data_IF_283122378717
#
_entry.id   IF_283122378717
#
_cell.length_a   1.000
_cell.length_b   1.000
_cell.length_c   1.000
_cell.angle_alpha   90.00
_cell.angle_beta   90.00
_cell.angle_gamma   90.00
#
_symmetry.space_group_name_H-M   'P 1'
#
loop_
_entity.id
_entity.type
_entity.pdbx_description
1 polymer ?
#
# COMPACT_ATOMS: atom_id res chain seq x y z
N UNK A 1 -3.84 9.41 68.09
CA UNK A 1 -4.75 8.95 66.80
C UNK A 1 -4.08 8.07 66.34
N UNK A 2 -4.00 6.67 66.30
CA UNK A 2 -3.05 6.03 65.67
C UNK A 2 -3.60 5.35 64.05
N UNK A 3 -3.65 5.52 63.27
CA UNK A 3 -3.94 5.16 62.09
C UNK A 3 -3.53 3.56 61.71
N UNK A 4 -4.56 3.28 61.73
CA UNK A 4 -4.58 1.29 61.48
C UNK A 4 -3.33 1.05 60.41
N UNK A 5 -2.57 0.17 60.69
CA UNK A 5 -1.76 -0.24 59.33
C UNK A 5 -2.00 -0.92 57.91
N UNK A 6 -3.53 -1.23 58.32
CA UNK A 6 -4.02 -1.58 56.86
C UNK A 6 -4.09 -0.71 55.95
N UNK A 7 -4.67 0.79 56.38
CA UNK A 7 -4.40 1.47 55.32
C UNK A 7 -3.26 1.99 54.53
N UNK A 8 -1.83 1.89 55.74
CA UNK A 8 -0.42 2.31 55.17
C UNK A 8 -0.36 1.72 54.61
N UNK A 9 -0.40 0.25 54.24
CA UNK A 9 -0.09 -0.99 53.08
C UNK A 9 -1.04 -0.87 51.89
N UNK A 10 -2.43 -0.72 51.86
CA UNK A 10 -3.24 -0.61 50.93
C UNK A 10 -2.37 0.78 49.84
N UNK A 11 -2.13 1.95 50.84
CA UNK A 11 -1.23 3.38 50.18
C UNK A 11 -0.16 3.02 49.38
N UNK A 12 0.69 2.14 50.22
CA UNK A 12 1.81 1.68 49.50
C UNK A 12 1.72 0.60 48.23
N UNK A 13 0.87 -0.13 48.20
CA UNK A 13 0.47 -1.08 47.13
C UNK A 13 0.09 -0.15 45.80
N UNK A 14 -0.72 1.25 45.59
CA UNK A 14 -1.00 1.93 44.78
C UNK A 14 -0.23 2.65 44.18
N UNK A 15 1.11 3.06 44.50
CA UNK A 15 1.77 3.65 44.42
C UNK A 15 3.16 2.89 43.05
N UNK A 16 3.15 1.81 43.59
CA UNK A 16 3.46 0.80 42.90
C UNK A 16 3.28 0.77 41.37
N UNK A 17 1.79 0.48 41.34
CA UNK A 17 1.20 0.85 40.06
C UNK A 17 1.52 1.60 38.97
N UNK A 18 1.77 2.93 39.29
CA UNK A 18 1.97 3.96 38.25
C UNK A 18 3.49 3.65 37.61
N UNK A 19 4.19 2.66 38.08
CA UNK A 19 5.77 2.56 37.44
C UNK A 19 6.10 1.80 35.82
N UNK A 20 5.02 1.60 35.10
CA UNK A 20 5.09 0.96 34.25
C UNK A 20 4.43 1.56 33.04
N UNK A 21 4.70 2.87 32.66
CA UNK A 21 4.41 3.43 31.24
C UNK A 21 5.64 2.79 30.22
N UNK A 22 5.14 2.44 29.42
CA UNK A 22 6.63 2.50 28.66
C UNK A 22 7.27 3.64 27.65
N UNK A 23 8.04 3.78 28.32
CA UNK A 23 9.08 5.09 27.82
C UNK A 23 9.15 5.38 26.13
N UNK A 24 8.26 6.04 25.36
CA UNK A 24 8.41 6.01 24.41
C UNK A 24 9.60 6.51 24.32
N UNK A 25 10.14 5.97 22.91
CA UNK A 25 11.76 5.79 22.34
C UNK A 25 12.02 7.03 21.54
N UNK A 26 12.05 8.05 22.38
CA UNK A 26 12.91 9.52 21.94
C UNK A 26 13.92 9.82 22.00
N UNK A 27 14.54 8.54 22.85
CA UNK A 27 16.20 8.93 23.01
C UNK A 27 16.81 8.49 21.46
N UNK A 28 16.91 9.11 20.44
CA UNK A 28 17.46 9.38 19.03
C UNK A 28 17.32 10.16 18.13
N UNK A 29 15.81 11.27 18.69
CA UNK A 29 15.55 11.76 17.59
C UNK A 29 15.97 13.06 17.92
N UNK A 30 16.63 13.48 19.02
CA UNK A 30 17.06 15.00 19.82
C UNK A 30 17.34 15.93 18.59
N UNK A 31 18.26 15.02 17.26
CA UNK A 31 18.64 16.04 16.74
C UNK A 31 18.62 16.13 15.33
N UNK A 32 17.16 15.17 15.10
CA UNK A 32 17.09 14.91 13.97
C UNK A 32 16.03 15.65 13.09
N UNK A 33 16.16 16.71 11.88
CA UNK A 33 15.27 17.59 11.24
C UNK A 33 14.12 16.50 10.45
N UNK A 34 13.28 17.26 10.88
CA UNK A 34 12.10 16.17 9.24
C UNK A 34 12.01 16.26 8.04
N UNK A 35 13.22 17.17 7.18
CA UNK A 35 14.02 17.12 6.22
C UNK A 35 14.98 15.08 5.88
N UNK A 36 15.81 15.11 7.02
CA UNK A 36 16.45 14.05 7.44
C UNK A 36 15.31 12.78 7.24
N UNK A 37 14.42 12.82 8.21
CA UNK A 37 13.36 11.97 8.24
C UNK A 37 12.91 11.26 7.28
N UNK A 38 12.22 12.52 6.25
CA UNK A 38 11.95 12.64 5.16
C UNK A 38 12.60 11.80 4.20
N UNK A 39 14.27 12.29 3.97
CA UNK A 39 14.61 11.51 3.38
C UNK A 39 15.02 10.22 3.18
N UNK A 40 15.51 10.12 4.51
CA UNK A 40 15.60 8.38 5.12
C UNK A 40 14.21 7.49 4.34
N UNK A 41 13.26 8.08 5.06
CA UNK A 41 12.16 7.09 4.17
C UNK A 41 12.02 7.37 2.40
N UNK A 42 11.88 8.37 2.11
CA UNK A 42 12.47 8.07 1.01
C UNK A 42 12.75 7.03 0.00
N UNK A 43 14.49 6.90 0.80
CA UNK A 43 14.87 6.02 -0.06
C UNK A 43 14.48 4.76 0.21
N UNK A 44 13.79 4.52 1.40
CA UNK A 44 13.48 2.79 1.98
C UNK A 44 12.18 2.94 1.26
N UNK A 45 11.37 3.35 0.89
CA UNK A 45 10.21 3.93 0.10
C UNK A 45 10.28 3.31 -1.15
N UNK A 46 11.42 3.80 -2.06
CA UNK A 46 12.26 3.91 -3.10
C UNK A 46 12.91 2.28 -3.34
N UNK A 47 13.42 1.26 -2.43
CA UNK A 47 14.51 0.32 -2.11
C UNK A 47 13.66 -1.00 -3.08
N UNK A 48 12.52 -1.41 -2.81
CA UNK A 48 12.11 -2.19 -3.32
C UNK A 48 11.82 -1.75 -4.89
N UNK A 49 12.00 -2.19 -6.23
CA UNK A 49 11.57 -1.95 -7.50
C UNK A 49 10.90 -3.21 -8.39
N UNK A 50 11.11 -4.08 -7.99
CA UNK A 50 10.35 -5.54 -8.45
C UNK A 50 9.63 -6.26 -7.36
N UNK A 51 8.58 -6.91 -7.56
CA UNK A 51 7.82 -7.97 -7.15
C UNK A 51 7.63 -8.99 -7.79
N UNK A 52 7.69 -10.16 -7.14
CA UNK A 52 6.87 -11.50 -7.60
C UNK A 52 6.66 -12.33 -6.84
N UNK A 53 5.48 -13.51 -6.71
CA UNK A 53 4.98 -13.90 -5.42
C UNK A 53 3.25 -13.87 -5.80
N UNK A 54 3.19 -14.74 -5.05
CA UNK A 54 1.02 -14.89 -4.65
C UNK A 54 0.82 -13.69 -3.72
N UNK A 55 -0.32 -13.43 -3.63
CA UNK A 55 -1.02 -12.70 -2.25
C UNK A 55 -2.34 -13.33 -2.36
N UNK A 56 -2.73 -12.80 -0.98
CA UNK A 56 -3.93 -13.25 -0.70
C UNK A 56 -4.69 -12.02 -0.94
N UNK A 57 -5.60 -11.80 -1.39
CA UNK A 57 -6.48 -10.15 -1.59
C UNK A 57 -7.47 -10.65 -1.33
N UNK A 58 -7.98 -9.43 -0.91
CA UNK A 58 -9.34 -9.30 0.31
C UNK A 58 -10.15 -7.75 -0.26
N UNK A 59 -10.65 -7.68 -1.04
CA UNK A 59 -12.22 -6.30 -1.63
C UNK A 59 -13.31 -6.23 -0.33
N UNK A 60 -13.36 -5.20 0.21
CA UNK A 60 -14.65 -4.97 0.82
C UNK A 60 -15.20 -3.53 0.46
N UNK A 61 -16.17 -3.29 0.10
CA UNK A 61 -17.11 -2.41 -0.49
C UNK A 61 -18.50 -2.57 0.03
N UNK A 62 -19.09 -1.62 0.24
CA UNK A 62 -20.89 -1.40 0.53
C UNK A 62 -21.49 -2.85 -0.14
N UNK A 63 -21.82 -3.71 0.54
CA UNK A 63 -22.63 -4.92 0.03
C UNK A 63 -21.57 -5.87 -0.65
N UNK A 64 -20.55 -5.79 -0.68
CA UNK A 64 -19.70 -6.67 -1.87
C UNK A 64 -18.54 -7.53 -0.41
N UNK A 65 -18.17 -8.24 -1.11
CA UNK A 65 -16.78 -8.47 -0.48
C UNK A 65 -16.06 -9.97 -1.32
N UNK A 66 -15.10 -10.02 -1.63
CA UNK A 66 -14.48 -10.75 -2.62
C UNK A 66 -13.05 -11.38 -2.06
N UNK A 67 -12.91 -12.33 -1.98
CA UNK A 67 -10.94 -12.63 -1.65
C UNK A 67 -10.81 -13.61 -3.05
N UNK A 68 -9.55 -13.75 -2.99
CA UNK A 68 -9.17 -14.69 -3.65
C UNK A 68 -7.55 -14.44 -3.82
N UNK A 69 -6.46 -15.37 -4.02
CA UNK A 69 -5.35 -16.05 -4.97
C UNK A 69 -4.90 -14.91 -5.86
N UNK A 70 -4.39 -14.44 -5.50
CA UNK A 70 -3.63 -13.44 -6.98
C UNK A 70 -1.83 -13.53 -7.30
N UNK A 71 -1.58 -13.63 -8.20
CA UNK A 71 -0.54 -13.72 -8.82
C UNK A 71 -0.12 -12.19 -9.32
N UNK A 72 1.04 -11.75 -8.51
CA UNK A 72 1.34 -10.34 -8.35
C UNK A 72 2.56 -10.50 -9.50
N UNK A 73 3.30 -9.26 -10.06
CA UNK A 73 4.31 -9.37 -11.05
C UNK A 73 4.83 -7.71 -10.77
N UNK A 74 5.53 -7.35 -10.32
CA UNK A 74 5.45 -5.43 -10.60
C UNK A 74 6.86 -5.36 -10.96
N UNK A 75 6.86 -4.22 -11.50
CA UNK A 75 7.87 -3.66 -12.09
C UNK A 75 8.13 -2.02 -11.99
N UNK A 76 9.02 -0.86 -11.18
CA UNK A 76 8.93 0.07 -11.09
C UNK A 76 9.10 1.16 -13.21
N UNK A 77 8.52 2.01 -13.30
CA UNK A 77 7.18 2.66 -12.50
C UNK A 77 5.90 2.45 -12.49
N UNK A 78 5.36 1.82 -13.57
CA UNK A 78 4.44 1.43 -13.99
C UNK A 78 3.79 0.26 -14.27
N UNK A 79 4.85 -0.81 -14.29
CA UNK A 79 4.21 -2.28 -14.81
C UNK A 79 3.91 -3.12 -13.94
N UNK A 80 3.04 -3.54 -14.13
CA UNK A 80 2.10 -4.31 -13.53
C UNK A 80 1.87 -5.63 -14.56
N UNK A 81 1.25 -6.64 -13.40
CA UNK A 81 0.53 -7.86 -13.79
C UNK A 81 -0.14 -8.52 -12.65
N UNK A 82 -1.08 -8.41 -12.60
CA UNK A 82 -1.87 -9.00 -11.33
C UNK A 82 -3.59 -9.89 -11.94
N UNK A 83 -3.15 -11.09 -11.66
CA UNK A 83 -3.80 -12.57 -12.16
C UNK A 83 -4.46 -12.76 -10.85
N UNK A 84 -6.05 -12.75 -11.07
CA UNK A 84 -7.07 -13.19 -10.15
C UNK A 84 -7.23 -14.50 -10.36
N UNK A 85 -6.92 -15.40 -9.30
CA UNK A 85 -7.33 -16.98 -9.85
C UNK A 85 -8.14 -17.64 -8.64
N UNK A 86 -8.91 -18.55 -9.43
CA UNK A 86 -9.99 -19.63 -8.91
C UNK A 86 -9.21 -20.27 -8.07
N UNK A 87 -10.14 -21.00 -7.20
CA UNK A 87 -10.04 -22.22 -6.07
C UNK A 87 -9.32 -23.23 -6.87
N UNK A 88 -8.65 -23.56 -8.04
CA UNK A 88 -8.11 -24.77 -8.95
C UNK A 88 -7.23 -23.86 -9.33
N UNK A 89 -6.54 -22.80 -9.35
CA UNK A 89 -5.31 -22.06 -10.20
C UNK A 89 -5.85 -21.53 -11.14
N UNK A 90 -6.55 -21.58 -11.64
CA UNK A 90 -6.77 -21.11 -13.05
C UNK A 90 -7.13 -19.47 -12.53
N UNK A 91 -6.50 -18.65 -13.79
CA UNK A 91 -6.92 -17.04 -13.96
C UNK A 91 -8.19 -17.09 -14.47
N UNK A 92 -8.87 -15.81 -13.77
CA UNK A 92 -10.24 -15.51 -14.20
C UNK A 92 -10.49 -14.28 -14.74
N UNK A 93 -9.40 -13.31 -14.50
CA UNK A 93 -9.23 -12.30 -14.70
C UNK A 93 -7.72 -11.72 -14.66
N UNK A 94 -7.05 -10.60 -15.13
CA UNK A 94 -6.13 -10.14 -14.75
C UNK A 94 -6.02 -8.39 -15.41
N UNK A 95 -5.21 -7.95 -14.27
CA UNK A 95 -4.95 -6.44 -14.74
C UNK A 95 -3.87 -6.63 -14.98
N UNK A 96 -2.71 -5.92 -16.20
CA UNK A 96 -1.74 -5.62 -16.83
C UNK A 96 -1.22 -4.06 -17.10
N UNK A 97 -0.25 -4.12 -16.73
CA UNK A 97 0.22 -2.63 -17.94
C UNK A 97 1.70 -3.15 -18.32
N UNK A 98 1.97 -2.54 -19.30
CA UNK A 98 3.58 -2.84 -20.01
C UNK A 98 4.19 -1.18 -20.15
N UNK A 99 3.61 -0.29 -19.41
CA UNK A 99 4.19 1.36 -19.32
C UNK A 99 3.45 1.78 -20.57
N UNK A 100 2.93 1.24 -21.39
CA UNK A 100 2.28 1.81 -22.50
C UNK A 100 0.97 2.22 -22.98
N UNK A 101 0.17 0.63 -22.18
CA UNK A 101 -0.96 0.06 -22.42
C UNK A 101 -1.13 -0.24 -21.07
N UNK A 102 -2.47 -0.02 -20.84
CA UNK A 102 -3.18 -1.20 -19.68
C UNK A 102 -4.39 -1.94 -20.25
N UNK A 103 -4.09 -2.93 -19.95
CA UNK A 103 -4.64 -4.23 -20.28
C UNK A 103 -5.89 -5.03 -18.88
N UNK A 104 -7.08 -4.78 -19.14
CA UNK A 104 -7.95 -5.20 -17.92
C UNK A 104 -8.85 -6.23 -19.08
N UNK A 105 -8.52 -7.76 -18.32
CA UNK A 105 -9.61 -8.91 -19.16
C UNK A 105 -10.31 -9.42 -17.78
N UNK A 106 -11.62 -9.45 -17.52
CA UNK A 106 -12.34 -10.27 -16.55
C UNK A 106 -13.23 -10.84 -17.42
N UNK A 107 -14.10 -11.63 -17.08
CA UNK A 107 -15.13 -12.71 -16.93
C UNK A 107 -15.90 -11.75 -17.96
N UNK A 108 -16.13 -10.53 -17.36
CA UNK A 108 -17.49 -9.14 -18.05
C UNK A 108 -17.04 -8.51 -19.46
N UNK A 109 -15.52 -7.75 -19.50
CA UNK A 109 -14.60 -7.25 -19.81
C UNK A 109 -14.01 -7.16 -20.27
N UNK A 110 -13.60 -7.10 -21.55
CA UNK A 110 -11.58 -7.02 -22.17
C UNK A 110 -11.76 -5.50 -22.60
N UNK A 111 -11.17 -4.43 -22.12
CA UNK A 111 -10.25 -3.35 -22.11
C UNK A 111 -9.01 -3.58 -22.04
N UNK A 112 -8.46 -2.08 -23.09
CA UNK A 112 -7.30 -1.35 -23.52
C UNK A 112 -7.51 -0.06 -22.69
N UNK A 113 -6.35 0.10 -22.25
CA UNK A 113 -6.31 1.98 -22.35
C UNK A 113 -4.95 2.43 -22.20
N UNK A 114 -4.56 3.90 -22.92
CA UNK A 114 -3.59 3.97 -22.94
C UNK A 114 -2.76 4.15 -21.70
N UNK A 115 -1.52 4.01 -21.40
CA UNK A 115 -0.60 3.73 -20.41
C UNK A 115 -0.54 5.17 -19.77
N UNK A 116 -0.49 5.17 -18.18
CA UNK A 116 -0.94 6.50 -17.71
C UNK A 116 -1.92 7.08 -17.50
N UNK A 117 -3.35 7.20 -18.42
CA UNK A 117 -4.43 6.77 -18.26
C UNK A 117 -4.60 6.34 -16.88
N UNK A 118 -5.96 7.47 -16.25
CA UNK A 118 -6.56 6.94 -14.85
C UNK A 118 -7.57 5.59 -15.76
N UNK A 119 -7.92 4.59 -15.11
CA UNK A 119 -8.88 3.62 -15.36
C UNK A 119 -9.58 3.44 -13.72
N UNK A 120 -10.84 3.02 -13.76
CA UNK A 120 -11.75 3.30 -12.53
C UNK A 120 -11.83 1.51 -12.50
N UNK A 121 -11.39 1.32 -11.12
CA UNK A 121 -11.46 -0.10 -10.94
C UNK A 121 -12.86 -0.79 -10.95
N UNK A 122 -13.80 -0.48 -10.66
CA UNK A 122 -15.51 -0.57 -11.18
C UNK A 122 -15.47 -1.46 -12.78
N UNK A 123 -15.09 -1.18 -13.56
CA UNK A 123 -14.42 -1.59 -14.60
C UNK A 123 -14.56 -3.45 -14.38
N UNK A 124 -13.81 -3.60 -13.55
CA UNK A 124 -13.50 -5.01 -13.18
C UNK A 124 -14.30 -5.50 -12.13
N UNK A 125 -14.15 -4.89 -10.81
CA UNK A 125 -14.79 -5.07 -9.68
C UNK A 125 -16.39 -4.28 -9.32
N UNK A 126 -17.43 -4.43 -9.94
CA UNK A 126 -18.14 -3.71 -9.63
C UNK A 126 -19.05 -3.30 -8.37
N UNK A 127 -19.12 -2.05 -8.01
CA UNK A 127 -19.19 -1.30 -6.65
C UNK A 127 -17.84 -1.03 -6.33
N UNK A 128 -16.82 -1.07 -6.44
CA UNK A 128 -15.07 -0.80 -6.56
C UNK A 128 -15.01 0.93 -7.21
N UNK A 129 -15.59 1.28 -6.92
CA UNK A 129 -15.27 3.24 -7.30
C UNK A 129 -14.36 3.90 -7.27
N UNK A 130 -13.01 3.48 -7.70
CA UNK A 130 -11.77 4.09 -7.36
C UNK A 130 -10.90 4.63 -8.50
N UNK A 131 -10.72 5.40 -8.97
CA UNK A 131 -9.75 5.82 -9.94
C UNK A 131 -8.10 5.66 -9.90
N UNK A 132 -7.44 5.00 -10.48
CA UNK A 132 -5.75 4.38 -10.21
C UNK A 132 -5.19 4.74 -11.51
N UNK A 133 -4.18 4.91 -11.14
CA UNK A 133 -2.86 4.97 -12.45
C UNK A 133 -2.42 3.72 -12.51
N UNK A 134 -1.95 3.20 -13.15
CA UNK A 134 -0.71 2.04 -13.33
C UNK A 134 0.38 2.61 -12.82
N UNK A 135 1.16 3.57 -12.23
CA UNK A 135 2.37 3.96 -11.36
C UNK A 135 1.36 3.56 -9.80
N UNK A 136 0.32 4.18 -9.61
CA UNK A 136 -0.06 3.89 -8.59
C UNK A 136 -0.05 2.69 -7.83
N UNK A 137 -1.16 1.70 -8.59
CA UNK A 137 -1.43 0.71 -8.39
C UNK A 137 0.07 -0.23 -8.21
N UNK A 138 0.80 -0.04 -9.05
CA UNK A 138 2.21 -0.85 -8.68
C UNK A 138 3.07 -0.13 -7.47
N UNK A 139 2.90 1.59 -7.52
CA UNK A 139 3.41 1.39 -6.09
C UNK A 139 2.87 0.96 -4.90
N UNK A 140 1.75 0.65 -4.65
CA UNK A 140 1.45 -0.03 -3.93
C UNK A 140 1.13 -1.36 -3.23
N UNK A 141 1.65 -1.83 -5.03
CA UNK A 141 1.84 -3.45 -4.84
C UNK A 141 3.47 -4.01 -4.73
N UNK A 142 4.18 -2.71 -4.79
CA UNK A 142 5.98 -2.84 -4.42
C UNK A 142 5.68 -2.76 -2.79
N UNK A 143 4.86 -2.02 -1.88
CA UNK A 143 5.02 -1.97 -0.84
C UNK A 143 5.14 -0.41 -0.66
N UNK A 144 4.89 0.32 -1.47
CA UNK A 144 5.15 1.77 -1.19
C UNK A 144 3.96 2.78 -1.01
N UNK A 145 4.14 4.18 -1.07
CA UNK A 145 3.26 5.12 -0.67
C UNK A 145 2.87 5.35 -2.43
N UNK A 146 1.60 4.95 -2.22
CA UNK A 146 0.56 5.14 -3.77
C UNK A 146 0.78 6.20 -4.33
N UNK A 147 1.59 7.37 -3.51
CA UNK A 147 1.11 9.01 -3.68
C UNK A 147 2.34 9.34 -3.36
N UNK A 148 2.44 10.15 -4.54
CA UNK A 148 4.81 10.45 -4.10
C UNK A 148 4.93 11.67 -3.47
N UNK A 149 4.50 11.53 -1.90
CA UNK A 149 4.41 12.07 -0.93
C UNK A 149 5.76 13.06 -0.34
N UNK A 150 6.97 12.15 -0.75
CA UNK A 150 9.03 12.76 -0.47
C UNK A 150 8.81 13.11 -1.64
N UNK A 151 8.64 13.29 -3.13
CA UNK A 151 8.96 14.18 -3.78
C UNK A 151 8.26 15.34 -4.42
N UNK A 152 7.49 15.65 -3.74
CA UNK A 152 6.24 16.82 -3.88
C UNK A 152 7.01 18.16 -3.63
N UNK A 153 8.06 18.55 -3.37
CA UNK A 153 8.87 19.28 -2.93
C UNK A 153 8.30 20.36 -1.72
N UNK A 154 7.36 19.65 -0.97
CA UNK A 154 7.19 20.15 0.14
C UNK A 154 7.64 19.40 1.44
N UNK A 155 7.71 20.69 2.55
CA UNK A 155 8.61 20.66 3.42
C UNK A 155 7.54 20.02 4.49
N UNK A 156 7.69 18.64 5.15
CA UNK A 156 6.92 18.60 6.14
C UNK A 156 6.74 18.74 7.31
N UNK A 157 6.30 18.69 8.48
CA UNK A 157 6.61 18.96 10.19
C UNK A 157 6.84 17.65 10.42
N UNK A 158 7.30 17.87 11.75
CA UNK A 158 7.86 16.56 12.23
C UNK A 158 7.01 16.45 13.79
N UNK A 159 6.11 15.66 14.30
CA UNK A 159 6.09 15.09 15.40
C UNK A 159 6.36 13.84 16.21
N UNK A 160 5.74 13.64 16.91
CA UNK A 160 5.06 12.37 17.21
C UNK A 160 4.39 12.10 17.83
N UNK A 161 3.62 10.88 17.11
CA UNK A 161 2.44 10.16 17.99
C UNK A 161 2.52 8.43 18.10
N UNK A 162 2.42 8.65 19.48
CA UNK A 162 2.64 7.45 19.95
C UNK A 162 4.16 6.99 19.83
N UNK A 163 4.64 5.84 19.64
CA UNK A 163 5.47 5.55 19.26
C UNK A 163 6.33 5.77 18.10
N UNK A 164 5.75 6.37 16.91
CA UNK A 164 6.19 6.55 15.90
C UNK A 164 6.42 8.00 15.18
N UNK A 165 7.38 8.69 14.19
CA UNK A 165 7.15 9.79 13.86
C UNK A 165 6.02 9.95 12.54
N UNK A 166 5.68 11.37 13.26
CA UNK A 166 4.39 11.46 12.32
C UNK A 166 5.16 12.93 11.35
N UNK A 167 5.60 12.75 10.50
CA UNK A 167 5.44 13.81 8.98
C UNK A 167 4.10 14.22 8.87
N UNK A 168 3.81 15.49 8.41
CA UNK A 168 2.32 16.19 7.91
C UNK A 168 3.26 17.29 7.12
N UNK A 169 2.89 16.78 5.86
CA UNK A 169 2.92 17.64 4.84
C UNK A 169 1.71 18.62 4.43
N UNK A 170 1.81 19.87 4.59
CA UNK A 170 0.54 21.29 4.20
C UNK A 170 0.54 20.42 2.75
N UNK A 171 -1.09 20.63 2.77
CA UNK A 171 -1.50 20.43 0.99
C UNK A 171 -1.96 21.95 0.66
N UNK A 172 -1.77 22.12 -1.03
CA UNK A 172 -1.49 23.40 -1.65
C UNK A 172 -3.26 24.16 -0.50
N UNK A 173 -2.82 25.02 -0.76
CA UNK A 173 -3.92 26.43 -0.61
C UNK A 173 -5.40 25.87 -0.77
N UNK A 174 -6.34 25.32 0.67
CA UNK A 174 -7.22 24.63 -0.10
C UNK A 174 -7.67 23.24 0.21
N UNK A 175 -6.47 22.12 0.22
CA UNK A 175 -6.25 21.51 -0.12
C UNK A 175 -5.64 21.00 1.63
N UNK A 176 -5.85 19.63 1.73
CA UNK A 176 -5.81 18.57 3.41
C UNK A 176 -4.12 18.30 3.47
N UNK A 177 -3.84 17.94 4.10
CA UNK A 177 -2.66 17.68 4.40
C UNK A 177 -2.69 15.74 4.49
N UNK A 178 -1.16 15.57 3.66
CA UNK A 178 -0.71 14.45 3.69
C UNK A 178 0.10 14.13 5.17
N UNK A 179 -0.08 12.78 5.73
CA UNK A 179 0.62 12.16 7.08
C UNK A 179 1.12 11.17 7.03
N UNK A 180 2.67 10.96 6.88
CA UNK A 180 3.04 9.55 7.19
C UNK A 180 3.57 8.93 8.47
N UNK A 181 3.43 8.08 9.32
CA UNK A 181 3.26 7.65 10.28
C UNK A 181 4.78 6.50 9.98
N UNK A 182 6.12 6.93 10.54
CA UNK A 182 7.23 6.12 10.42
C UNK A 182 7.56 5.00 11.86
N UNK A 183 8.07 4.29 11.57
CA UNK A 183 9.39 3.47 12.96
C UNK A 183 10.21 4.14 13.32
N UNK A 184 10.58 4.93 14.38
CA UNK A 184 11.45 5.63 14.29
C UNK A 184 13.01 4.61 14.64
N UNK A 185 12.75 3.04 14.76
CA UNK A 185 14.33 2.57 14.55
C UNK A 185 14.74 2.15 12.70
N UNK A 186 13.73 2.23 12.09
CA UNK A 186 14.07 1.83 10.72
C UNK A 186 13.68 2.73 9.28
N UNK A 187 12.69 4.01 9.67
CA UNK A 187 12.12 4.46 8.90
C UNK A 187 11.46 4.19 8.20
N UNK A 188 10.96 3.40 8.26
CA UNK A 188 9.53 2.44 6.95
C UNK A 188 8.23 2.96 7.76
N UNK A 189 7.57 3.51 6.91
CA UNK A 189 6.25 4.06 6.46
C UNK A 189 5.26 2.74 7.35
N UNK A 190 4.48 3.00 8.43
CA UNK A 190 3.48 1.87 9.40
C UNK A 190 2.23 2.74 8.04
N UNK A 191 2.30 3.63 8.53
CA UNK A 191 0.61 3.91 7.66
C UNK A 191 0.75 5.30 7.47
N UNK A 192 0.10 5.43 6.40
CA UNK A 192 -0.24 7.25 5.57
C UNK A 192 -1.59 7.25 5.77
N UNK A 193 -2.03 8.56 5.48
CA UNK A 193 -3.19 9.57 5.09
C UNK A 193 -2.76 10.57 3.88
N UNK A 194 -3.60 10.37 3.04
CA UNK A 194 -3.49 11.27 1.73
C UNK A 194 -4.83 11.76 1.69
N UNK A 195 -4.96 13.31 1.78
CA UNK A 195 -6.11 14.25 1.04
C UNK A 195 -6.26 14.16 -0.64
N UNK A 196 -7.33 13.04 -0.70
CA UNK A 196 -7.52 13.34 -2.81
C UNK A 196 -8.31 14.19 -2.96
N UNK A 197 -8.88 14.74 -4.11
CA UNK A 197 -9.50 15.34 -4.81
C UNK A 197 -10.94 15.39 -4.21
N UNK A 198 -11.59 16.47 -4.14
CA UNK A 198 -13.02 16.59 -3.29
C UNK A 198 -13.07 16.32 -2.20
N UNK A 199 -11.92 16.45 -1.02
CA UNK A 199 -11.85 16.26 0.01
C UNK A 199 -12.26 14.62 0.65
N UNK A 200 -12.08 13.83 -0.44
CA UNK A 200 -11.72 12.63 0.15
C UNK A 200 -10.37 12.50 0.63
N UNK A 201 -10.56 11.26 1.49
CA UNK A 201 -9.50 10.55 2.26
C UNK A 201 -9.04 9.07 1.73
N UNK A 202 -7.62 8.84 1.31
CA UNK A 202 -7.48 7.41 1.68
C UNK A 202 -6.19 7.31 3.00
N UNK A 203 -6.13 6.14 3.14
CA UNK A 203 -5.10 5.63 4.11
C UNK A 203 -4.60 4.60 3.37
N UNK A 204 -3.14 4.24 3.97
CA UNK A 204 -1.91 2.75 3.75
C UNK A 204 -1.67 2.52 5.00
N UNK A 205 -1.80 1.30 5.65
CA UNK A 205 -1.27 0.62 6.24
C UNK A 205 -0.60 -0.23 6.04
N UNK A 206 0.91 -0.89 6.47
CA UNK A 206 1.77 -1.49 6.09
C UNK A 206 2.27 -2.75 7.01
N UNK A 207 2.31 -3.95 7.25
CA UNK A 207 2.78 -4.66 8.22
C UNK A 207 4.27 -5.62 7.21
N UNK A 208 5.15 -5.58 8.06
CA UNK A 208 6.07 -5.91 7.02
C UNK A 208 6.59 -7.52 7.47
N UNK A 209 7.57 -8.33 6.86
CA UNK A 209 7.79 -9.58 7.01
C UNK A 209 8.99 -9.61 8.24
N UNK A 210 9.06 -9.86 9.29
CA UNK A 210 10.11 -9.98 10.02
C UNK A 210 11.39 -9.79 9.66
N UNK A 211 11.63 -10.62 8.78
CA UNK A 211 13.10 -10.52 8.16
C UNK A 211 13.11 -9.34 6.69
N UNK A 212 14.42 -9.30 6.55
CA UNK A 212 14.67 -9.01 5.07
C UNK A 212 14.66 -9.88 3.73
N UNK A 213 13.62 -9.18 2.65
CA UNK A 213 14.14 -10.64 1.59
C UNK A 213 14.57 -9.66 0.61
N UNK A 214 15.70 -10.24 0.36
CA UNK A 214 16.94 -9.97 -0.84
C UNK A 214 17.22 -8.71 -0.52
N UNK A 215 17.64 -8.19 1.43
CA UNK A 215 18.50 -7.27 1.76
C UNK A 215 17.66 -5.69 1.70
N UNK A 216 16.10 -5.99 1.44
CA UNK A 216 15.54 -4.99 1.79
C UNK A 216 13.92 -5.52 2.38
N UNK A 217 13.47 -4.42 3.60
CA UNK A 217 12.36 -4.07 3.72
C UNK A 217 10.89 -4.48 2.62
N UNK A 218 10.08 -5.73 2.87
CA UNK A 218 8.95 -6.00 2.10
C UNK A 218 8.01 -5.91 2.94
N UNK A 219 6.76 -5.19 2.60
CA UNK A 219 5.30 -5.51 3.50
C UNK A 219 5.25 -6.66 3.21
N UNK A 220 4.67 -7.32 4.24
CA UNK A 220 3.60 -8.97 3.90
C UNK A 220 2.35 -8.33 4.08
N UNK A 221 2.13 -7.33 4.63
CA UNK A 221 0.31 -6.64 4.82
C UNK A 221 0.27 -5.65 4.29
N UNK A 222 -0.45 -5.05 3.03
CA UNK A 222 -0.61 -4.15 2.83
C UNK A 222 -2.22 -3.73 2.83
N UNK A 223 -2.76 -2.67 3.88
CA UNK A 223 -4.07 -2.45 3.82
C UNK A 223 -4.40 -0.91 3.05
N UNK A 224 -5.56 -0.72 1.99
CA UNK A 224 -5.49 0.63 1.79
C UNK A 224 -7.09 1.01 1.88
N UNK A 225 -7.43 1.83 2.46
CA UNK A 225 -8.81 2.42 2.69
C UNK A 225 -9.07 3.17 2.14
N UNK A 226 -10.34 3.61 1.44
CA UNK A 226 -11.17 4.89 0.35
C UNK A 226 -12.64 5.35 0.84
N UNK A 227 -13.30 5.71 1.30
CA UNK A 227 -14.76 5.90 1.05
C UNK A 227 -15.56 4.49 1.60
N UNK A 228 -15.09 4.03 2.27
CA UNK A 228 -16.11 2.52 2.36
C UNK A 228 -15.87 1.22 1.73
N UNK A 229 -14.29 1.54 0.98
CA UNK A 229 -13.23 0.41 0.44
C UNK A 229 -12.40 0.59 1.05
N UNK A 230 -12.08 -1.17 1.24
CA UNK A 230 -10.95 -1.58 1.69
C UNK A 230 -10.27 -3.02 1.02
N UNK A 231 -9.22 -2.30 0.60
CA UNK A 231 -8.26 -3.73 -0.24
C UNK A 231 -7.32 -4.32 0.72
N UNK A 232 -7.30 -5.12 0.81
CA UNK A 232 -5.90 -5.29 2.31
C UNK A 232 -5.31 -7.08 0.69
N UNK A 233 -3.87 -6.36 0.63
CA UNK A 233 -3.12 -7.79 0.47
C UNK A 233 -2.14 -8.54 0.87
N UNK A 234 -1.85 -9.81 1.30
CA UNK A 234 -1.28 -10.19 2.08
C UNK A 234 0.31 -11.68 1.31
N UNK A 235 0.74 -10.75 1.26
CA UNK A 235 1.86 -11.60 0.28
C UNK A 235 2.01 -13.39 1.37
N UNK A 236 2.28 -13.98 0.44
CA UNK A 236 2.82 -15.32 1.09
C UNK A 236 4.18 -15.61 0.85
N UNK A 237 4.97 -16.51 1.67
CA UNK A 237 6.23 -16.54 2.28
C UNK A 237 6.54 -17.20 0.59
N UNK A 238 7.84 -17.04 -0.11
CA UNK A 238 8.63 -17.58 -0.85
C UNK A 238 8.18 -15.92 -1.94
N UNK A 239 8.16 -14.71 -1.76
CA UNK A 239 7.54 -13.64 -2.81
C UNK A 239 9.27 -13.40 -2.80
N UNK A 240 9.24 -13.17 -3.73
CA UNK A 240 10.94 -12.39 -4.86
C UNK A 240 10.62 -11.08 -4.93
N UNK A 241 11.54 -10.67 -4.52
CA UNK A 241 11.72 -8.98 -4.69
C UNK A 241 13.10 -8.37 -4.98
N UNK A 242 13.52 -7.29 -6.17
CA UNK A 242 14.20 -6.91 -6.66
C UNK A 242 14.86 -8.17 -7.51
N UNK A 243 14.33 -9.11 -8.15
CA UNK A 243 14.38 -9.54 -9.36
C UNK A 243 14.37 -9.39 -10.90
N UNK A 244 14.97 -9.39 -11.60
CA UNK A 244 14.78 -9.20 -12.68
C UNK A 244 13.74 -9.91 -13.76
N UNK A 245 12.68 -9.42 -14.31
CA UNK A 245 11.23 -9.39 -14.86
C UNK A 245 11.18 -9.11 -16.03
N UNK A 246 11.05 -10.25 -16.64
CA UNK A 246 11.51 -10.20 -18.13
C UNK A 246 10.03 -9.30 -18.51
N UNK A 247 10.31 -8.46 -19.19
CA UNK A 247 8.75 -7.39 -20.14
C UNK A 247 7.79 -7.98 -20.66
N UNK A 248 8.18 -9.29 -21.24
CA UNK A 248 6.43 -9.97 -22.20
C UNK A 248 5.99 -10.38 -20.84
N UNK A 249 5.78 -10.26 -19.73
CA UNK A 249 5.07 -10.87 -18.84
C UNK A 249 4.02 -10.10 -18.52
N UNK A 250 4.45 -8.53 -18.75
CA UNK A 250 3.35 -7.43 -18.71
C UNK A 250 2.38 -7.29 -19.99
N UNK A 251 2.68 -8.15 -21.11
CA UNK A 251 1.67 -8.05 -22.25
C UNK A 251 0.44 -9.28 -22.06
N UNK A 252 -0.50 -9.29 -22.38
CA UNK A 252 -1.35 -10.67 -23.15
C UNK A 252 -0.87 -11.28 -23.39
N UNK A 253 -0.80 -12.57 -23.06
CA UNK A 253 0.08 -14.04 -24.09
C UNK A 253 -1.61 -13.84 -25.22
N UNK A 254 -0.85 -13.40 -26.29
CA UNK A 254 -1.49 -13.53 -27.51
C UNK A 254 -2.34 -14.93 -27.32
N UNK A 255 -3.46 -15.54 -27.11
CA UNK A 255 -4.04 -16.68 -27.61
C UNK A 255 -3.91 -16.63 -28.92
N UNK A 256 -3.77 -17.49 -30.15
CA UNK A 256 -3.90 -17.49 -31.30
C UNK A 256 -5.00 -18.18 -31.17
N UNK A 257 -5.73 -16.86 -32.01
CA UNK A 257 -7.40 -17.14 -32.15
C UNK A 257 -8.44 -15.82 -31.51
N UNK A 258 -7.84 -15.52 -30.32
CA UNK A 258 -8.90 -14.66 -29.34
C UNK A 258 -8.95 -13.10 -29.82
N UNK A 259 -7.73 -12.81 -30.06
CA UNK A 259 -7.61 -11.44 -30.81
C UNK A 259 -8.57 -10.91 -32.03
N UNK A 260 -8.23 -12.07 -33.15
CA UNK A 260 -8.98 -11.55 -34.21
C UNK A 260 -10.28 -11.30 -34.19
N UNK A 261 -11.33 -12.04 -33.25
CA UNK A 261 -12.65 -11.82 -33.10
C UNK A 261 -12.88 -10.88 -32.54
N UNK A 262 -12.21 -10.29 -31.98
CA UNK A 262 -12.80 -8.57 -31.09
C UNK A 262 -12.69 -7.41 -32.26
N UNK A 263 -11.72 -7.50 -32.87
CA UNK A 263 -11.66 -6.57 -34.56
C UNK A 263 -12.37 -6.73 -35.02
N UNK A 264 -13.17 -8.00 -35.63
CA UNK A 264 -14.06 -8.32 -36.29
C UNK A 264 -15.64 -8.07 -35.94
N UNK A 265 -16.06 -7.95 -34.84
CA UNK A 265 -17.48 -7.31 -34.21
C UNK A 265 -17.57 -6.34 -33.83
N UNK A 266 -16.52 -5.38 -34.05
CA UNK A 266 -16.69 -3.92 -33.91
C UNK A 266 -16.71 -2.95 -35.11
N UNK A 267 -16.95 -3.50 -36.14
CA UNK A 267 -16.86 -3.23 -37.01
C UNK A 267 -17.82 -3.37 -38.34
N UNK A 268 -19.15 -4.49 -38.11
CA UNK A 268 -20.38 -4.14 -38.46
C UNK A 268 -21.73 -3.90 -37.88
#
# INVERSE_FOLDING_TARGET
MILKPRIILGMLLLVMAASCAPKAPTEGLGEMTAGEAASKAALLNSSVKSVKGLARVSISAPGEKISYTQVTVANEPDRIRLEALNPFGSTVGFISSDGENIYIISPSARETYDGGEEFNLADIYPGLDLTVTSESLTSLVLGRLPYNVFSSGRTPEMSTDGQLIKLTYPGAPGGGEDVVWLDPSTFKARKAEFSLDGGRKAKVSYEYFDGLIAGHYFARRIEFESKGLSITIVYEDGVEVNVPVDSSLFRPMASAGAIENVRAQNYN
#
